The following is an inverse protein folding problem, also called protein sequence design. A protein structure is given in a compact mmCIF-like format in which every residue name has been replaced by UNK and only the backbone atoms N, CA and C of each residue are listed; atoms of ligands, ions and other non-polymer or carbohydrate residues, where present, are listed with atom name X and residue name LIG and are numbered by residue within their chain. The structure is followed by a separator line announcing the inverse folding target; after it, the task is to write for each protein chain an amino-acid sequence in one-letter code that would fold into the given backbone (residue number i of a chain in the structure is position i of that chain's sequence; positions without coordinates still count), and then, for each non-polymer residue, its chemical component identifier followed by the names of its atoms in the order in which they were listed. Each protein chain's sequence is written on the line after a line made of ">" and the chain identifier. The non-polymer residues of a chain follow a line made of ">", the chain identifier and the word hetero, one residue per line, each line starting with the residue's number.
data_IF_278786365327
#
_entry.id   IF_278786365327
#
_cell.length_a   1.000
_cell.length_b   1.000
_cell.length_c   1.000
_cell.angle_alpha   90.00
_cell.angle_beta   90.00
_cell.angle_gamma   90.00
#
_symmetry.space_group_name_H-M   'P 1'
#
loop_
_entity.id
_entity.type
_entity.pdbx_description
1 polymer ?
#
# COMPACT_ATOMS: atom_id res chain seq x y z
N UNK A 1 -17.35 -14.49 16.46
CA UNK A 1 -16.66 -13.42 16.44
C UNK A 1 -16.36 -13.36 14.93
N UNK A 2 -16.48 -12.33 13.89
CA UNK A 2 -16.10 -12.59 12.44
C UNK A 2 -14.87 -12.15 12.41
N UNK A 3 -13.74 -12.60 11.74
CA UNK A 3 -12.25 -12.62 11.61
C UNK A 3 -11.90 -12.48 10.33
N UNK A 4 -11.42 -11.29 10.14
CA UNK A 4 -10.81 -10.58 9.07
C UNK A 4 -9.43 -10.38 8.80
N UNK A 5 -8.85 -11.05 8.06
CA UNK A 5 -7.78 -11.49 7.34
C UNK A 5 -7.44 -10.60 6.72
N UNK A 6 -6.04 -9.82 6.92
CA UNK A 6 -5.77 -8.78 6.27
C UNK A 6 -4.43 -9.48 5.52
N UNK A 7 -3.74 -9.35 4.04
CA UNK A 7 -2.72 -9.26 3.22
C UNK A 7 -1.91 -8.48 2.57
N UNK A 8 -0.74 -8.60 2.68
CA UNK A 8 0.05 -7.33 2.01
C UNK A 8 -0.08 -7.16 0.60
N UNK A 9 0.63 -6.62 -0.29
CA UNK A 9 1.12 -6.68 -1.32
C UNK A 9 1.43 -7.68 -2.39
N UNK A 10 0.31 -7.69 -3.02
CA UNK A 10 0.38 -8.31 -4.21
C UNK A 10 0.61 -8.06 -5.93
N UNK A 11 1.72 -8.97 -5.99
CA UNK A 11 2.14 -8.33 -7.70
C UNK A 11 2.22 -9.17 -8.48
N UNK A 12 1.61 -10.13 -9.16
CA UNK A 12 1.82 -11.33 -9.98
C UNK A 12 2.90 -10.86 -10.77
N UNK A 13 3.91 -11.86 -10.71
CA UNK A 13 5.31 -11.22 -11.93
C UNK A 13 6.02 -12.40 -11.59
N UNK A 14 7.46 -12.61 -13.10
CA UNK A 14 8.48 -13.04 -12.24
C UNK A 14 8.30 -14.74 -11.97
N UNK A 15 8.72 -15.28 -10.75
CA UNK A 15 8.27 -17.06 -10.63
C UNK A 15 6.60 -17.18 -9.83
N UNK A 16 6.23 -15.79 -9.55
CA UNK A 16 4.92 -16.53 -9.22
C UNK A 16 3.78 -16.11 -10.67
N UNK A 17 3.29 -15.55 -11.50
CA UNK A 17 3.03 -15.30 -12.67
C UNK A 17 2.69 -16.94 -12.94
N UNK A 18 3.55 -17.68 -13.74
CA UNK A 18 3.15 -19.15 -14.21
C UNK A 18 2.15 -20.20 -13.35
N UNK A 19 2.28 -19.55 -11.92
CA UNK A 19 1.75 -20.28 -10.54
C UNK A 19 -0.08 -19.69 -10.52
N UNK A 20 0.22 -18.72 -10.54
CA UNK A 20 -1.02 -17.54 -11.21
C UNK A 20 -1.93 -18.12 -12.36
N UNK A 21 -1.48 -18.49 -13.02
CA UNK A 21 -1.84 -18.48 -14.49
C UNK A 21 -2.51 -20.05 -14.61
N UNK A 22 -1.60 -20.95 -13.27
CA UNK A 22 -2.05 -22.34 -13.42
C UNK A 22 -3.41 -22.78 -12.34
N UNK A 23 -3.60 -21.58 -11.58
CA UNK A 23 -4.48 -21.61 -10.88
C UNK A 23 -3.67 -22.32 -9.29
N UNK A 24 -2.24 -21.94 -8.76
CA UNK A 24 -1.68 -22.96 -8.08
C UNK A 24 -1.59 -22.27 -7.05
N UNK A 25 -3.08 -21.75 -6.15
CA UNK A 25 -2.80 -21.17 -4.70
C UNK A 25 -1.95 -22.55 -3.94
N UNK A 26 -1.94 -23.36 -3.97
CA UNK A 26 -1.27 -24.25 -2.88
C UNK A 26 0.37 -23.71 -2.75
N UNK A 27 0.88 -23.75 -3.88
CA UNK A 27 2.04 -23.09 -4.76
C UNK A 27 2.38 -21.56 -4.03
N UNK A 28 1.34 -20.48 -4.44
CA UNK A 28 2.00 -20.05 -3.96
C UNK A 28 1.41 -18.87 -2.75
N UNK A 29 0.27 -19.62 -1.70
CA UNK A 29 0.10 -19.33 -0.27
C UNK A 29 0.91 -20.72 0.71
N UNK A 30 0.95 -21.38 0.07
CA UNK A 30 1.33 -22.32 1.10
C UNK A 30 0.44 -23.05 2.35
N UNK A 31 1.06 -22.85 3.38
CA UNK A 31 0.55 -22.95 4.80
C UNK A 31 0.17 -21.72 5.51
N UNK A 32 -0.15 -20.72 4.55
CA UNK A 32 -0.92 -19.94 5.12
C UNK A 32 -2.52 -19.64 4.54
N UNK A 33 -2.98 -21.14 3.37
CA UNK A 33 -3.74 -21.10 2.98
C UNK A 33 -5.10 -21.19 4.08
N UNK A 34 -5.02 -22.19 5.13
CA UNK A 34 -5.63 -22.88 6.12
C UNK A 34 -6.23 -21.65 6.96
N UNK A 35 -5.18 -20.40 7.41
CA UNK A 35 -5.81 -19.15 7.96
C UNK A 35 -6.56 -18.31 6.88
N UNK A 36 -6.56 -18.59 5.54
CA UNK A 36 -7.76 -17.76 4.52
C UNK A 36 -8.82 -18.23 4.14
N UNK A 37 -8.39 -20.16 4.15
CA UNK A 37 -10.28 -20.64 4.33
C UNK A 37 -11.01 -20.55 5.79
N UNK A 38 -10.00 -20.04 6.96
CA UNK A 38 -11.33 -19.99 8.47
C UNK A 38 -11.48 -18.66 8.26
N UNK A 39 -11.12 -17.27 7.78
CA UNK A 39 -11.20 -16.58 7.88
C UNK A 39 -12.76 -16.13 7.43
N UNK A 40 -13.62 -15.48 7.74
CA UNK A 40 -15.00 -14.78 7.46
C UNK A 40 -15.02 -13.90 6.49
N UNK A 41 -13.95 -13.36 6.23
CA UNK A 41 -13.33 -11.62 5.27
C UNK A 41 -12.38 -11.88 4.89
N UNK A 42 -11.76 -12.16 4.06
CA UNK A 42 -9.99 -12.15 3.61
C UNK A 42 -10.04 -10.75 2.37
N UNK A 43 -8.97 -9.67 3.21
CA UNK A 43 -8.71 -8.35 2.11
C UNK A 43 -7.21 -8.33 1.61
N UNK A 44 -6.72 -8.06 0.27
CA UNK A 44 -5.12 -7.85 0.08
C UNK A 44 -5.40 -6.84 -0.37
N UNK A 45 -3.84 -6.34 -1.14
CA UNK A 45 -3.90 -5.02 -2.10
C UNK A 45 -3.18 -5.55 -3.10
N UNK A 46 -4.18 -5.94 -4.26
CA UNK A 46 -3.61 -5.93 -5.74
C UNK A 46 -3.08 -4.87 -6.21
N UNK A 47 -1.44 -4.72 -5.81
CA UNK A 47 -0.75 -3.88 -6.55
C UNK A 47 -0.33 -3.99 -7.73
N UNK A 48 -1.02 -4.54 -8.89
CA UNK A 48 -0.90 -4.92 -10.25
C UNK A 48 -2.16 -4.48 -11.18
N UNK A 49 -2.13 -4.20 -12.58
CA UNK A 49 -3.29 -4.13 -13.11
C UNK A 49 -3.58 -5.34 -13.51
N UNK A 50 -5.00 -6.33 -13.98
CA UNK A 50 -4.75 -7.33 -14.57
C UNK A 50 -5.52 -7.03 -15.67
N UNK A 51 -4.83 -7.34 -16.96
CA UNK A 51 -4.38 -6.89 -17.77
C UNK A 51 -5.49 -7.92 -19.46
N UNK A 52 -5.49 -7.54 -20.21
CA UNK A 52 -5.77 -8.24 -21.38
C UNK A 52 -4.61 -8.06 -22.49
N UNK A 53 -4.36 -6.53 -22.62
CA UNK A 53 -3.16 -6.36 -23.57
C UNK A 53 -2.57 -4.90 -22.48
N UNK A 54 -1.56 -5.24 -22.63
CA UNK A 54 -0.62 -3.74 -22.50
C UNK A 54 -0.55 -2.64 -22.97
N UNK A 55 -1.25 -1.52 -22.39
CA UNK A 55 -1.09 -0.20 -22.72
C UNK A 55 -0.68 0.52 -21.80
N UNK A 56 0.54 0.51 -21.45
CA UNK A 56 1.90 1.40 -20.68
C UNK A 56 1.65 3.27 -20.71
N UNK A 57 1.21 3.73 -19.59
CA UNK A 57 1.14 5.18 -19.18
C UNK A 57 2.79 5.55 -19.04
N UNK A 58 2.95 7.05 -19.69
CA UNK A 58 4.01 7.63 -19.41
C UNK A 58 4.19 7.72 -17.95
N UNK A 59 4.87 7.58 -17.34
CA UNK A 59 5.45 7.14 -15.56
C UNK A 59 6.96 7.17 -15.26
N UNK A 60 7.33 7.66 -14.28
CA UNK A 60 8.42 7.33 -13.33
C UNK A 60 8.41 6.25 -12.56
N UNK A 61 9.44 5.72 -12.75
CA UNK A 61 9.22 3.75 -12.13
C UNK A 61 9.04 3.06 -13.39
N UNK A 62 9.01 1.92 -12.31
CA UNK A 62 8.44 0.61 -12.91
C UNK A 62 6.62 0.59 -13.76
N UNK A 63 6.36 -0.02 -14.49
CA UNK A 63 5.12 -0.57 -15.35
C UNK A 63 4.82 -2.43 -14.93
N UNK A 64 3.64 -2.38 -14.33
CA UNK A 64 3.34 -3.45 -13.71
C UNK A 64 2.10 -3.51 -14.25
N UNK A 65 1.83 -5.15 -14.69
CA UNK A 65 0.72 -5.67 -15.31
C UNK A 65 0.88 -7.14 -15.59
N UNK A 66 -0.67 -8.27 -15.03
CA UNK A 66 -0.56 -9.33 -15.11
C UNK A 66 -1.94 -9.77 -16.57
N UNK A 67 -1.78 -11.08 -16.62
CA UNK A 67 -3.38 -11.42 -17.41
C UNK A 67 -4.15 -11.40 -16.80
N UNK A 68 -5.37 -10.84 -17.15
CA UNK A 68 -6.86 -11.05 -16.42
C UNK A 68 -7.07 -12.24 -15.82
N UNK A 69 -6.85 -13.36 -16.69
CA UNK A 69 -7.28 -14.84 -15.76
C UNK A 69 -6.60 -15.04 -14.38
N UNK A 70 -5.69 -14.12 -14.27
CA UNK A 70 -5.32 -14.51 -12.65
C UNK A 70 -6.02 -13.93 -11.81
N UNK A 71 -6.67 -12.90 -11.73
CA UNK A 71 -7.64 -12.78 -10.72
C UNK A 71 -8.68 -13.99 -10.03
N UNK A 72 -8.78 -15.12 -10.94
CA UNK A 72 -9.34 -16.69 -10.44
C UNK A 72 -8.44 -17.53 -9.71
N UNK A 73 -7.16 -16.95 -9.31
CA UNK A 73 -6.25 -18.07 -8.39
C UNK A 73 -6.69 -17.06 -6.90
N UNK A 74 -6.78 -15.76 -6.53
CA UNK A 74 -6.89 -15.08 -5.50
C UNK A 74 -8.46 -15.64 -5.39
N UNK A 75 -9.47 -15.75 -6.37
CA UNK A 75 -10.05 -16.35 -5.49
C UNK A 75 -10.67 -17.63 -5.14
N UNK A 76 -9.68 -18.67 -5.86
CA UNK A 76 -9.55 -19.97 -5.21
C UNK A 76 -8.28 -19.88 -3.91
N UNK A 77 -7.55 -18.97 -3.98
CA UNK A 77 -7.24 -18.81 -2.51
C UNK A 77 -7.99 -18.88 -1.21
N UNK A 78 -9.25 -17.84 -1.48
CA UNK A 78 -10.12 -17.43 -0.28
C UNK A 78 -10.37 -16.10 -0.09
N UNK A 79 -9.53 -15.27 -1.40
CA UNK A 79 -9.94 -13.70 -1.44
C UNK A 79 -11.06 -13.11 -1.81
N UNK A 80 -11.67 -12.33 -0.72
CA UNK A 80 -13.02 -11.85 -0.95
C UNK A 80 -13.00 -10.70 -1.36
N UNK A 81 -12.53 -10.10 -1.09
CA UNK A 81 -11.90 -8.41 -1.69
C UNK A 81 -10.46 -7.82 -1.84
N UNK A 82 -10.19 -7.02 -2.78
CA UNK A 82 -8.96 -6.32 -2.82
C UNK A 82 -9.06 -4.75 -3.04
N UNK A 83 -8.53 -4.25 -2.46
CA UNK A 83 -7.85 -2.97 -2.40
C UNK A 83 -7.25 -2.71 -3.89
N UNK A 84 -7.63 -1.66 -4.53
CA UNK A 84 -7.07 -0.86 -5.84
C UNK A 84 -6.54 0.04 -5.62
N UNK A 85 -6.28 1.21 -4.52
CA UNK A 85 -6.06 2.08 -3.92
C UNK A 85 -4.29 1.92 -3.62
N UNK A 86 -3.74 1.74 -4.76
CA UNK A 86 -2.12 1.76 -4.86
C UNK A 86 -1.45 2.98 -5.98
N UNK A 87 -0.42 2.31 -6.30
CA UNK A 87 0.59 3.57 -6.82
C UNK A 87 0.31 2.31 -8.36
N UNK A 88 0.20 1.69 -8.67
CA UNK A 88 0.87 0.78 -9.51
C UNK A 88 -1.01 0.56 -10.76
N UNK A 89 -1.99 1.03 -9.86
CA UNK A 89 -3.47 0.07 -10.35
C UNK A 89 -3.67 0.95 -11.84
N UNK A 90 -2.93 2.20 -11.91
CA UNK A 90 -3.14 3.06 -13.91
C UNK A 90 -2.04 2.61 -14.38
N UNK A 91 -0.82 1.72 -14.20
CA UNK A 91 -0.02 1.79 -14.83
C UNK A 91 -0.10 1.15 -16.04
N UNK A 92 -1.09 0.65 -16.78
CA UNK A 92 -2.10 0.56 -18.53
C UNK A 92 -3.12 1.18 -17.91
N UNK A 93 -3.65 2.29 -17.41
CA UNK A 93 -4.45 3.63 -17.92
C UNK A 93 -5.91 2.95 -17.15
N UNK A 94 -6.43 3.67 -18.10
CA UNK A 94 -8.12 3.09 -17.79
C UNK A 94 -8.60 1.75 -18.23
N UNK A 95 -7.82 1.38 -19.61
CA UNK A 95 -8.19 -0.02 -19.82
C UNK A 95 -7.35 -1.32 -18.90
N UNK A 96 -6.60 -0.59 -18.07
CA UNK A 96 -5.90 -1.63 -17.05
C UNK A 96 -7.13 -1.48 -15.94
N UNK A 97 -7.57 -0.35 -15.61
CA UNK A 97 -8.43 -0.46 -14.29
C UNK A 97 -9.32 -0.93 -14.36
N UNK A 98 -10.08 -0.68 -15.65
CA UNK A 98 -11.63 -1.58 -16.08
C UNK A 98 -11.40 -2.80 -16.19
N UNK A 99 -10.28 -3.39 -16.77
CA UNK A 99 -9.94 -5.08 -16.91
C UNK A 99 -9.68 -5.34 -15.71
N UNK A 100 -9.12 -4.69 -14.65
CA UNK A 100 -9.03 -5.57 -13.54
C UNK A 100 -10.14 -5.26 -12.63
N UNK A 101 -10.88 -4.41 -12.45
CA UNK A 101 -12.24 -4.16 -11.72
C UNK A 101 -13.44 -5.18 -12.40
N UNK A 102 -13.36 -5.61 -13.77
CA UNK A 102 -13.94 -7.11 -14.41
C UNK A 102 -13.32 -8.10 -14.00
N UNK A 103 -12.57 -8.46 -13.77
CA UNK A 103 -11.62 -9.50 -14.20
C UNK A 103 -11.77 -10.09 -12.63
N UNK A 104 -11.73 -9.23 -11.23
CA UNK A 104 -12.15 -9.18 -10.39
C UNK A 104 -13.49 -9.46 -10.06
N UNK A 105 -14.36 -9.21 -10.38
CA UNK A 105 -15.99 -9.00 -10.43
C UNK A 105 -16.51 -10.60 -11.22
N UNK A 106 -15.58 -10.55 -12.01
CA UNK A 106 -15.87 -12.42 -13.03
C UNK A 106 -15.34 -13.29 -12.01
N UNK A 107 -14.58 -13.41 -10.93
CA UNK A 107 -13.79 -13.89 -9.95
C UNK A 107 -14.35 -13.93 -9.18
N UNK A 108 -15.82 -13.40 -9.13
CA UNK A 108 -16.74 -12.95 -7.32
C UNK A 108 -15.59 -12.33 -6.26
N UNK A 109 -14.39 -11.50 -6.67
CA UNK A 109 -13.62 -10.68 -5.63
C UNK A 109 -14.39 -9.09 -5.62
N UNK A 110 -14.62 -8.72 -4.67
CA UNK A 110 -14.99 -7.48 -4.64
C UNK A 110 -13.82 -6.20 -4.53
N UNK A 111 -13.93 -5.44 -5.11
CA UNK A 111 -13.07 -4.03 -5.24
C UNK A 111 -13.31 -2.94 -5.00
N UNK A 112 -12.09 -2.21 -4.10
CA UNK A 112 -12.39 -0.83 -3.61
C UNK A 112 -11.35 -0.40 -3.83
N UNK A 113 -11.62 1.21 -3.13
CA UNK A 113 -10.07 2.22 -3.13
C UNK A 113 -9.72 2.58 -4.99
N UNK A 114 -10.51 2.38 -6.01
CA UNK A 114 -10.27 2.88 -7.49
C UNK A 114 -11.86 2.95 -8.13
N UNK A 115 -11.98 3.93 -9.30
CA UNK A 115 -12.99 4.24 -9.76
C UNK A 115 -12.82 4.79 -10.72
N UNK A 116 -14.20 5.55 -11.61
CA UNK A 116 -14.04 6.36 -12.74
C UNK A 116 -13.83 7.46 -12.87
N UNK A 117 -14.03 8.13 -11.03
CA UNK A 117 -13.87 9.46 -11.17
C UNK A 117 -13.11 9.15 -8.95
N UNK A 118 -12.78 10.76 -8.59
CA UNK A 118 -11.82 10.62 -7.40
C UNK A 118 -13.47 10.30 -6.01
N UNK A 119 -14.74 10.50 -6.45
CA UNK A 119 -15.84 10.09 -5.77
C UNK A 119 -16.26 8.39 -5.93
N UNK A 120 -16.27 8.18 -6.95
CA UNK A 120 -16.60 6.58 -7.26
C UNK A 120 -15.06 5.60 -6.56
N UNK A 121 -14.07 6.23 -6.58
CA UNK A 121 -12.75 5.63 -6.09
C UNK A 121 -12.74 5.62 -4.51
N UNK A 122 -13.18 6.70 -3.81
CA UNK A 122 -13.52 6.64 -2.64
C UNK A 122 -14.79 6.36 -2.26
N UNK A 123 -15.22 5.48 -2.27
CA UNK A 123 -16.74 4.92 -1.94
C UNK A 123 -16.15 3.59 -0.60
N UNK A 124 -17.16 3.38 0.01
CA UNK A 124 -16.79 2.79 1.21
C UNK A 124 -17.48 0.97 0.84
N UNK A 125 -16.57 0.41 0.20
CA UNK A 125 -16.83 -1.32 0.22
C UNK A 125 -17.58 -1.27 1.79
N UNK A 126 -19.06 -2.34 1.80
CA UNK A 126 -19.56 -2.69 3.01
C UNK A 126 -20.39 -4.26 2.65
N UNK A 127 -19.54 -4.83 3.54
CA UNK A 127 -20.59 -6.42 3.74
C UNK A 127 -20.37 -7.03 4.87
N UNK A 128 -21.38 -7.56 4.95
CA UNK A 128 -22.22 -8.29 6.24
C UNK A 128 -21.19 -9.69 6.30
N UNK A 129 -20.89 -9.97 7.63
CA UNK A 129 -19.83 -11.16 7.93
C UNK A 129 -20.37 -11.44 9.34
N UNK A 130 -20.74 -12.30 9.98
CA UNK A 130 -21.67 -13.10 11.13
C UNK A 130 -22.36 -12.05 11.59
N UNK A 131 -23.32 -11.49 10.82
CA UNK A 131 -24.29 -10.12 11.28
C UNK A 131 -23.31 -8.92 11.75
N UNK A 132 -21.94 -8.96 11.41
CA UNK A 132 -21.16 -7.32 11.58
C UNK A 132 -20.88 -7.03 10.33
N UNK A 133 -21.30 -5.34 9.72
CA UNK A 133 -21.17 -4.99 8.73
C UNK A 133 -19.80 -4.34 8.86
N UNK A 134 -18.74 -4.75 8.15
CA UNK A 134 -17.47 -4.20 8.24
C UNK A 134 -17.46 -2.99 6.81
N UNK A 135 -16.75 -1.69 7.44
CA UNK A 135 -16.97 -0.66 5.73
C UNK A 135 -15.05 -1.06 5.61
N UNK A 136 -15.07 -0.90 4.46
CA UNK A 136 -13.27 -0.79 4.08
C UNK A 136 -13.11 0.45 2.84
N UNK A 137 -11.98 1.19 3.37
CA UNK A 137 -11.64 2.14 2.80
C UNK A 137 -10.12 1.82 2.30
N UNK A 138 -9.84 2.26 1.24
CA UNK A 138 -8.77 2.63 0.50
C UNK A 138 -7.90 3.38 -0.16
N UNK A 139 -6.83 3.73 0.45
CA UNK A 139 -6.46 5.45 0.20
C UNK A 139 -4.86 4.69 -0.51
N UNK A 140 -4.43 6.32 -1.27
CA UNK A 140 -2.93 5.73 -1.32
C UNK A 140 -2.46 7.37 -1.75
N UNK A 141 -1.11 7.29 -1.48
CA UNK A 141 -0.16 8.68 -1.51
C UNK A 141 -0.17 9.34 -3.22
N UNK A 142 0.08 10.19 -3.48
CA UNK A 142 -0.39 10.91 -4.64
C UNK A 142 1.01 10.96 -5.92
N UNK A 143 0.26 9.78 -6.57
CA UNK A 143 1.16 9.08 -7.40
C UNK A 143 0.45 9.27 -8.89
N UNK A 144 1.09 8.05 -9.71
CA UNK A 144 0.53 8.51 -11.28
C UNK A 144 -0.95 8.00 -11.28
N UNK A 145 -1.20 7.32 -10.44
CA UNK A 145 -2.64 6.30 -10.91
C UNK A 145 -3.53 7.05 -9.93
N UNK A 146 -3.58 8.21 -9.14
CA UNK A 146 -4.91 9.08 -8.53
C UNK A 146 -6.05 9.36 -9.56
N UNK A 147 -7.33 8.80 -8.66
CA UNK A 147 -8.43 9.64 -9.42
C UNK A 147 -8.64 10.64 -9.26
N UNK A 148 -9.46 11.78 -10.48
CA UNK A 148 -8.98 12.98 -10.82
C UNK A 148 -10.56 13.17 -10.85
N UNK A 149 -11.35 14.68 -10.35
CA UNK A 149 -12.53 14.78 -10.49
C UNK A 149 -13.32 14.28 -11.78
N UNK A 150 -12.61 14.02 -12.66
CA UNK A 150 -13.12 13.79 -14.59
C UNK A 150 -12.40 12.29 -14.83
N UNK A 151 -11.17 11.43 -14.34
CA UNK A 151 -10.13 10.51 -14.52
C UNK A 151 -10.45 9.85 -13.50
N UNK A 152 -10.40 8.40 -14.16
CA UNK A 152 -10.79 7.24 -13.24
C UNK A 152 -9.27 7.32 -12.43
N UNK A 153 -9.02 6.41 -11.41
CA UNK A 153 -8.15 5.56 -10.26
C UNK A 153 -8.12 5.48 -9.57
N UNK A 154 -6.84 5.32 -8.29
CA UNK A 154 -6.96 5.16 -7.02
C UNK A 154 -7.66 6.31 -6.86
N UNK A 155 -8.19 5.89 -5.23
CA UNK A 155 -8.63 6.71 -4.08
C UNK A 155 -7.21 7.42 -3.73
N UNK A 156 -7.29 8.66 -3.65
CA UNK A 156 -5.72 10.01 -3.04
C UNK A 156 -6.21 9.56 -1.44
N UNK A 157 -5.02 9.75 -1.02
CA UNK A 157 -5.04 10.53 0.59
C UNK A 157 -5.23 11.61 0.50
N UNK A 158 -6.24 11.61 0.59
CA UNK A 158 -7.58 13.23 0.95
C UNK A 158 -8.54 13.07 2.09
N UNK A 159 -7.71 13.32 3.07
CA UNK A 159 -9.00 13.35 4.50
C UNK A 159 -9.94 13.59 4.51
N UNK A 160 -10.20 15.30 3.18
CA UNK A 160 -11.58 15.90 3.93
C UNK A 160 -12.92 14.79 2.78
N UNK A 161 -12.23 14.25 1.79
CA UNK A 161 -12.66 12.99 1.39
C UNK A 161 -12.61 12.26 1.83
N UNK A 162 -12.39 11.08 2.17
CA UNK A 162 -12.53 9.80 3.68
C UNK A 162 -13.48 10.66 4.41
N UNK A 163 -13.55 12.01 5.52
CA UNK A 163 -14.16 12.72 6.32
C UNK A 163 -15.90 12.50 5.99
N UNK A 164 -15.48 13.08 4.41
CA UNK A 164 -17.45 12.65 4.13
C UNK A 164 -17.91 11.69 3.24
N UNK A 165 -16.99 10.50 2.94
CA UNK A 165 -17.35 9.45 3.23
C UNK A 165 -17.97 8.89 4.65
N UNK A 166 -16.95 8.76 5.20
CA UNK A 166 -17.34 8.46 6.74
C UNK A 166 -18.67 8.77 7.15
N UNK A 167 -18.65 10.56 7.30
CA UNK A 167 -19.78 10.89 7.41
C UNK A 167 -21.43 9.92 6.76
N UNK A 168 -21.46 10.13 5.56
CA UNK A 168 -22.35 10.13 4.71
C UNK A 168 -22.37 8.03 4.79
N UNK A 169 -21.76 7.38 4.89
CA UNK A 169 -22.00 6.08 5.54
C UNK A 169 -22.39 5.85 7.01
N UNK A 170 -22.21 6.97 8.18
CA UNK A 170 -22.76 6.51 9.31
C UNK A 170 -23.65 5.74 9.62
N UNK A 171 -23.35 4.82 10.76
CA UNK A 171 -24.56 3.79 10.47
C UNK A 171 -24.56 2.92 9.85
N UNK A 172 -23.74 2.58 8.48
CA UNK A 172 -23.95 2.00 7.70
C UNK A 172 -23.20 0.66 7.87
N UNK A 173 -22.47 0.60 8.90
CA UNK A 173 -20.92 -0.39 9.30
C UNK A 173 -21.14 -0.18 10.55
N UNK A 174 -20.48 -1.21 11.15
CA UNK A 174 -19.80 -1.54 12.77
C UNK A 174 -18.53 -1.74 13.10
N UNK A 175 -17.47 -1.48 11.98
CA UNK A 175 -16.36 -1.53 11.87
C UNK A 175 -15.62 -1.40 10.77
N UNK A 176 -14.48 -0.26 10.76
CA UNK A 176 -14.35 0.14 9.61
C UNK A 176 -12.30 -0.29 9.40
N UNK A 177 -12.27 -0.72 8.54
CA UNK A 177 -11.09 -0.87 8.44
C UNK A 177 -10.58 -0.13 7.14
N UNK A 178 -9.13 0.42 7.33
CA UNK A 178 -8.83 1.49 6.38
C UNK A 178 -7.34 1.14 5.70
N UNK A 179 -7.18 0.41 4.47
CA UNK A 179 -6.07 -0.07 3.89
C UNK A 179 -5.29 1.27 3.22
N UNK A 180 -3.77 1.73 3.67
CA UNK A 180 -3.77 2.56 3.27
C UNK A 180 -1.90 2.78 2.71
N UNK A 181 -1.98 2.66 1.29
CA UNK A 181 -0.66 2.32 0.60
C UNK A 181 -0.21 3.72 0.48
N UNK A 182 0.81 3.81 1.44
CA UNK A 182 1.77 5.07 1.78
C UNK A 182 2.76 4.44 3.12
N UNK A 183 3.47 5.70 2.73
CA UNK A 183 5.33 5.63 3.73
C UNK A 183 6.14 5.09 3.10
N UNK A 184 7.38 5.37 3.53
CA UNK A 184 8.86 5.06 2.75
C UNK A 184 9.12 4.35 2.78
N UNK A 185 9.71 3.39 1.15
CA UNK A 185 10.05 2.74 0.73
C UNK A 185 11.61 2.08 1.88
N UNK A 186 10.96 0.93 2.22
CA UNK A 186 11.97 -0.17 2.71
C UNK A 186 12.23 0.85 4.20
N UNK A 187 11.32 1.22 4.65
CA UNK A 187 11.42 1.95 6.57
C UNK A 187 10.57 1.51 7.04
N UNK A 188 10.98 0.63 7.89
CA UNK A 188 10.05 -0.39 8.83
C UNK A 188 9.47 1.01 9.96
N UNK A 189 10.07 1.98 10.06
CA UNK A 189 8.78 3.15 10.74
C UNK A 189 8.03 3.79 10.45
N UNK A 190 7.12 4.34 10.87
CA UNK A 190 6.28 5.56 10.20
C UNK A 190 7.06 6.73 9.96
N UNK A 191 6.66 7.37 8.70
CA UNK A 191 7.60 8.89 8.80
C UNK A 191 6.39 9.79 9.94
N UNK A 192 6.38 10.65 10.63
CA UNK A 192 6.11 11.49 11.33
C UNK A 192 4.54 11.84 10.75
N UNK A 193 4.29 12.07 9.79
CA UNK A 193 3.16 12.79 8.60
C UNK A 193 2.77 11.09 8.48
N UNK A 194 3.06 10.13 8.02
CA UNK A 194 2.15 9.34 8.27
C UNK A 194 1.66 8.44 9.56
N UNK A 195 2.22 8.84 10.66
CA UNK A 195 1.77 8.41 11.88
C UNK A 195 0.37 9.52 12.52
N UNK A 196 0.92 10.60 12.25
CA UNK A 196 -0.21 11.47 12.28
C UNK A 196 -1.14 11.54 11.00
N UNK A 197 -1.35 11.12 10.36
CA UNK A 197 -2.41 10.51 9.49
C UNK A 197 -3.18 9.02 10.14
N UNK A 198 -2.37 8.65 10.09
CA UNK A 198 -3.10 7.02 10.72
C UNK A 198 -3.72 6.99 12.14
N UNK A 199 -3.34 8.10 12.91
CA UNK A 199 -3.79 8.38 14.74
C UNK A 199 -5.46 9.00 13.95
N UNK A 200 -5.16 10.06 13.48
CA UNK A 200 -6.48 10.63 12.87
C UNK A 200 -7.28 9.90 12.03
N UNK A 201 -7.07 9.03 11.69
CA UNK A 201 -7.95 7.96 10.63
C UNK A 201 -8.63 7.23 11.97
N UNK A 202 -8.25 6.90 12.85
CA UNK A 202 -8.77 6.09 13.99
C UNK A 202 -9.85 6.93 14.78
N UNK A 203 -8.88 8.12 15.34
CA UNK A 203 -9.81 9.79 15.76
C UNK A 203 -11.23 9.41 14.98
N UNK A 204 -10.98 9.41 13.90
CA UNK A 204 -12.48 9.78 12.81
C UNK A 204 -13.28 8.61 12.30
N UNK A 205 -13.01 6.98 13.36
CA UNK A 205 -13.85 6.06 13.53
C UNK A 205 -13.53 4.72 12.60
N UNK A 206 -12.37 5.09 12.28
CA UNK A 206 -11.21 3.75 11.90
C UNK A 206 -10.79 2.59 13.13
N UNK A 207 -11.18 1.67 12.79
CA UNK A 207 -11.65 0.70 14.14
C UNK A 207 -10.33 -0.54 13.78
N UNK A 208 -9.57 -0.56 12.53
CA UNK A 208 -8.10 -0.41 12.24
C UNK A 208 -7.31 0.23 10.95
N UNK A 209 -6.06 0.49 10.98
CA UNK A 209 -5.63 1.07 10.03
C UNK A 209 -3.86 0.21 9.29
N UNK A 210 -4.30 -0.33 8.27
CA UNK A 210 -2.85 -0.97 7.55
C UNK A 210 -2.07 -0.42 6.49
N UNK A 211 -1.18 -0.19 6.91
CA UNK A 211 -0.06 0.80 5.85
C UNK A 211 0.59 -0.54 5.15
N UNK A 212 0.46 -0.18 3.50
CA UNK A 212 1.34 -0.61 2.39
C UNK A 212 1.76 -0.25 2.07
N UNK A 213 2.39 -0.78 0.78
CA UNK A 213 3.33 -0.08 -0.10
C UNK A 213 5.07 0.14 0.33
N UNK A 214 5.47 0.12 1.55
CA UNK A 214 6.77 0.19 2.52
C UNK A 214 7.65 -1.00 2.20
N UNK A 215 7.04 -1.85 1.20
CA UNK A 215 7.46 -3.37 1.39
C UNK A 215 8.35 -4.11 2.44
N UNK A 216 8.23 -3.50 3.14
CA UNK A 216 8.78 -4.45 4.80
C UNK A 216 7.82 -4.36 5.76
N UNK A 217 8.20 -5.46 6.85
CA UNK A 217 7.11 -5.13 8.08
C UNK A 217 7.50 -4.66 9.21
N UNK A 218 6.90 -3.22 9.04
CA UNK A 218 6.84 -2.52 10.00
C UNK A 218 6.78 -2.33 11.54
N UNK A 219 6.73 -1.34 11.91
CA UNK A 219 6.06 -0.91 13.96
C UNK A 219 4.21 -1.28 13.76
N UNK A 220 4.24 -1.96 15.18
CA UNK A 220 2.63 -1.91 15.12
C UNK A 220 2.27 -0.65 15.92
N UNK A 221 0.90 -0.28 16.11
CA UNK A 221 0.67 0.86 17.42
C UNK A 221 -0.44 -0.22 17.47
N UNK A 222 -1.24 0.16 18.96
CA UNK A 222 -2.85 -0.12 19.36
C UNK A 222 -3.08 1.52 19.41
N UNK A 223 -3.44 2.67 19.31
CA UNK A 223 -3.88 3.76 19.22
C UNK A 223 -5.04 4.01 19.99
N UNK A 224 -5.71 4.15 20.63
CA UNK A 224 -6.84 4.20 21.12
C UNK A 224 -7.84 2.99 21.56
N UNK A 225 -7.52 2.10 21.26
CA UNK A 225 -7.82 0.76 20.90
C UNK A 225 -8.63 0.10 19.31
N UNK A 226 -7.49 1.02 18.29
CA UNK A 226 -7.66 0.44 17.31
C UNK A 226 -6.03 0.07 17.03
N UNK A 227 -5.93 -1.07 16.17
CA UNK A 227 -4.74 -1.59 15.42
C UNK A 227 -4.17 -0.74 14.56
N UNK A 228 -3.22 -0.32 14.76
CA UNK A 228 -2.58 0.25 13.42
C UNK A 228 -0.81 -0.29 13.11
N UNK A 229 -0.84 -0.61 11.73
CA UNK A 229 0.23 -1.25 11.32
C UNK A 229 0.91 -0.85 10.40
N UNK A 230 2.64 -0.12 10.59
CA UNK A 230 2.75 1.13 9.89
C UNK A 230 3.46 0.25 8.92
N UNK A 231 3.41 -0.60 7.96
CA UNK A 231 4.06 -1.17 7.09
C UNK A 231 3.93 -2.87 7.15
N UNK A 232 2.86 -3.38 6.24
CA UNK A 232 2.85 -4.55 6.29
C UNK A 232 3.89 -5.35 5.84
N UNK A 233 4.33 -4.97 5.09
CA UNK A 233 5.13 -5.81 3.82
C UNK A 233 4.58 -6.39 2.42
N UNK A 234 5.18 -7.04 2.11
CA UNK A 234 5.00 -7.95 0.59
C UNK A 234 4.23 -9.54 0.90
N UNK A 235 2.75 -9.51 0.52
CA UNK A 235 1.76 -11.11 0.13
C UNK A 235 3.00 -11.78 -0.74
N UNK A 236 2.64 -11.50 -2.43
CA UNK A 236 3.57 -11.90 -2.78
C UNK A 236 4.32 -10.75 -4.43
N UNK A 237 5.03 -10.93 -4.07
CA UNK A 237 6.13 -9.74 -4.85
C UNK A 237 7.39 -10.21 -4.80
N UNK A 238 7.52 -10.89 -6.25
CA UNK A 238 8.58 -11.56 -6.56
C UNK A 238 9.63 -10.60 -7.79
N UNK A 239 10.58 -10.35 -7.34
CA UNK A 239 11.92 -9.69 -7.79
C UNK A 239 12.88 -10.15 -8.23
N UNK A 240 12.82 -11.45 -8.38
CA UNK A 240 13.89 -12.52 -9.29
C UNK A 240 14.82 -12.06 -10.47
N UNK A 241 15.74 -11.89 -10.52
CA UNK A 241 16.40 -12.71 -9.18
C UNK A 241 16.70 -11.55 -8.72
N UNK A 242 17.29 -12.17 -7.07
CA UNK A 242 16.76 -11.44 -5.75
C UNK A 242 17.70 -10.44 -5.10
N UNK A 243 16.83 -9.26 -5.08
CA UNK A 243 16.89 -8.19 -4.40
C UNK A 243 18.30 -8.22 -3.46
N UNK A 244 18.85 -7.35 -3.20
CA UNK A 244 19.81 -7.47 -2.08
C UNK A 244 19.05 -7.13 -0.34
N UNK A 245 17.92 -6.60 -0.53
CA UNK A 245 17.24 -5.42 0.75
C UNK A 245 16.36 -6.85 0.90
N UNK A 246 17.09 -7.49 2.58
CA UNK A 246 16.19 -8.76 2.98
C UNK A 246 14.75 -8.60 2.85
N UNK A 247 14.53 -7.23 4.23
CA UNK A 247 13.38 -7.00 4.36
C UNK A 247 12.51 -6.96 3.16
N UNK A 248 11.88 -6.72 2.29
CA UNK A 248 11.53 -7.32 0.67
C UNK A 248 10.33 -8.55 1.12
N UNK A 249 11.23 -9.42 1.59
CA UNK A 249 10.63 -10.63 1.63
C UNK A 249 9.83 -11.08 2.71
N UNK A 250 9.72 -10.35 3.76
CA UNK A 250 8.83 -10.64 5.45
C UNK A 250 7.77 -9.80 4.98
N UNK A 251 6.18 -10.47 5.77
CA UNK A 251 5.48 -9.76 6.05
C UNK A 251 4.67 -10.31 7.15
N UNK A 252 3.36 -9.59 7.07
CA UNK A 252 2.65 -10.19 8.08
C UNK A 252 0.95 -10.24 7.59
N UNK A 253 0.42 -11.60 7.81
CA UNK A 253 -0.92 -11.16 7.76
C UNK A 253 -1.55 -10.90 8.99
N UNK A 254 -2.37 -10.07 9.07
CA UNK A 254 -3.34 -9.32 10.46
C UNK A 254 -4.44 -10.09 10.06
N UNK A 255 -4.83 -10.87 11.25
CA UNK A 255 -5.95 -11.58 11.65
C UNK A 255 -6.88 -10.29 12.80
N UNK A 256 -7.49 -10.30 12.70
CA UNK A 256 -8.53 -9.07 13.44
C UNK A 256 -9.88 -9.88 13.97
N UNK A 257 -10.10 -10.00 14.98
CA UNK A 257 -10.92 -10.74 15.49
C UNK A 257 -12.40 -9.68 16.13
N UNK A 258 -13.49 -8.94 15.65
CA UNK A 258 -14.09 -8.04 15.98
C UNK A 258 -14.90 -8.47 16.55
N UNK A 259 -14.99 -7.72 17.94
CA UNK A 259 -15.80 -8.14 18.95
C UNK A 259 -17.26 -7.22 19.04
N UNK A 260 -18.15 -7.71 19.46
CA UNK A 260 -19.24 -7.04 19.47
C UNK A 260 -19.65 -5.60 20.46
N UNK A 261 -18.60 -5.28 20.57
CA UNK A 261 -18.21 -3.73 21.13
C UNK A 261 -17.39 -2.77 20.48
N UNK A 262 -16.93 -3.35 18.94
CA UNK A 262 -16.42 -2.81 18.18
C UNK A 262 -14.77 -2.56 18.26
N UNK A 263 -14.63 -3.19 19.30
CA UNK A 263 -13.34 -3.33 19.62
C UNK A 263 -12.56 -4.74 18.90
N UNK A 264 -11.20 -4.81 18.31
CA UNK A 264 -10.97 -5.73 17.62
C UNK A 264 -9.24 -6.23 18.18
N UNK A 265 -9.52 -7.38 18.51
CA UNK A 265 -8.03 -7.98 19.10
C UNK A 265 -7.66 -8.35 17.58
N UNK A 266 -5.75 -8.11 17.83
CA UNK A 266 -4.88 -8.35 16.71
C UNK A 266 -3.91 -9.64 16.81
N UNK A 267 -4.27 -10.53 15.80
CA UNK A 267 -2.85 -11.32 15.75
C UNK A 267 -2.20 -10.93 14.35
N UNK A 268 -0.66 -10.87 14.59
CA UNK A 268 0.42 -11.07 13.41
C UNK A 268 1.05 -12.36 13.18
N UNK A 269 0.75 -12.77 11.74
CA UNK A 269 1.08 -14.31 11.43
C UNK A 269 2.02 -13.68 10.57
N UNK A 270 3.29 -14.26 10.92
CA UNK A 270 4.67 -13.43 10.24
C UNK A 270 4.79 -14.27 8.76
N UNK A 271 5.68 -14.11 7.96
CA UNK A 271 5.62 -14.80 6.48
C UNK A 271 6.74 -14.22 5.91
N UNK A 272 7.20 -15.16 4.98
CA UNK A 272 8.72 -15.30 4.51
C UNK A 272 8.00 -15.24 2.46
N UNK A 273 7.85 -14.27 1.73
CA UNK A 273 7.37 -14.63 0.70
C UNK A 273 8.64 -14.20 -0.48
N UNK A 274 8.75 -14.55 -1.48
CA UNK A 274 9.92 -15.21 -2.54
C UNK A 274 10.92 -15.25 -2.27
N UNK A 275 11.63 -15.52 -1.17
CA UNK A 275 12.65 -15.69 -0.70
C UNK A 275 13.23 -17.19 -0.56
N UNK A 276 13.95 -17.31 -1.79
CA UNK A 276 14.94 -18.58 -2.06
C UNK A 276 14.25 -19.51 -3.72
N UNK A 277 13.03 -19.20 -3.11
CA UNK A 277 11.94 -19.58 -4.14
C UNK A 277 10.26 -19.39 -4.03
N UNK A 278 9.28 -19.24 -4.75
CA UNK A 278 8.28 -18.57 -5.24
C UNK A 278 7.24 -18.71 -4.36
N UNK A 279 6.47 -17.70 -3.87
CA UNK A 279 5.17 -18.27 -3.12
C UNK A 279 5.40 -17.72 -1.70
N UNK A 280 4.76 -17.42 -0.73
CA UNK A 280 4.79 -17.51 0.40
C UNK A 280 4.84 -18.40 1.72
N UNK A 281 5.14 -18.36 2.79
CA UNK A 281 5.33 -19.50 4.01
C UNK A 281 5.53 -18.98 5.46
N UNK A 282 4.78 -19.31 6.26
CA UNK A 282 4.75 -19.38 7.55
C UNK A 282 6.44 -19.17 8.16
N UNK A 283 6.63 -17.74 9.07
CA UNK A 283 8.24 -18.25 9.39
C UNK A 283 7.86 -19.30 10.47
N UNK A 284 9.14 -19.75 10.44
CA UNK A 284 9.08 -20.90 11.77
C UNK A 284 8.98 -20.20 12.96
N UNK A 285 8.65 -21.26 13.83
CA UNK A 285 8.35 -20.75 15.02
C UNK A 285 9.65 -19.52 15.45
N UNK A 286 10.57 -20.35 15.57
CA UNK A 286 12.27 -19.16 16.34
C UNK A 286 12.34 -17.98 15.13
N UNK A 287 12.04 -17.91 13.85
CA UNK A 287 12.32 -16.67 13.24
C UNK A 287 10.81 -15.71 13.42
N UNK A 288 9.74 -16.30 13.71
CA UNK A 288 8.31 -15.86 13.49
C UNK A 288 8.47 -15.18 15.39
N UNK A 289 8.78 -15.85 16.03
CA UNK A 289 9.03 -14.52 17.12
C UNK A 289 10.43 -13.90 17.32
N UNK A 290 11.57 -13.83 16.53
CA UNK A 290 12.53 -12.66 16.60
C UNK A 290 12.10 -11.71 15.46
N UNK A 291 11.21 -11.95 14.48
CA UNK A 291 10.18 -10.66 13.57
C UNK A 291 9.63 -10.27 14.26
N UNK A 292 8.48 -11.03 15.35
CA UNK A 292 7.73 -9.84 15.85
C UNK A 292 8.53 -9.34 17.28
N UNK A 293 9.91 -10.19 17.96
CA UNK A 293 9.97 -9.18 18.83
C UNK A 293 10.77 -7.95 17.60
N UNK A 294 11.37 -7.89 16.78
CA UNK A 294 11.73 -6.59 16.39
C UNK A 294 10.32 -5.73 16.08
N UNK A 295 9.34 -6.20 15.57
CA UNK A 295 8.13 -5.50 15.65
C UNK A 295 7.74 -4.69 16.63
N UNK A 296 7.76 -5.46 18.04
CA UNK A 296 7.28 -4.85 19.51
C UNK A 296 8.59 -3.86 19.77
N UNK A 297 9.59 -3.91 19.31
CA UNK A 297 10.97 -2.97 19.48
C UNK A 297 10.85 -1.60 18.97
N UNK A 298 10.43 -2.24 17.46
CA UNK A 298 10.38 -1.06 17.28
C UNK A 298 8.79 0.23 17.42
N UNK A 299 8.07 -0.74 17.95
CA UNK A 299 6.74 -0.45 18.05
C UNK A 299 6.59 0.63 19.59
N UNK A 300 7.30 0.35 20.66
CA UNK A 300 8.08 0.49 22.09
C UNK A 300 8.09 1.93 21.84
N UNK A 301 9.19 2.76 20.71
CA UNK A 301 9.58 4.08 20.58
C UNK A 301 8.31 5.25 19.82
N UNK A 302 7.48 4.73 19.17
CA UNK A 302 6.70 5.25 18.94
C UNK A 302 5.47 6.09 19.29
N UNK A 303 5.35 5.91 21.01
CA UNK A 303 4.99 6.82 21.88
C UNK A 303 5.88 8.55 21.76
N UNK A 304 7.12 8.28 21.49
CA UNK A 304 8.25 8.95 21.67
C UNK A 304 8.39 9.95 20.45
N UNK A 305 7.43 10.88 20.54
CA UNK A 305 7.78 12.02 18.94
C UNK A 305 9.36 11.95 18.70
N UNK A 306 9.90 12.45 19.41
CA UNK A 306 11.48 12.53 19.54
C UNK A 306 11.73 11.08 18.83
N UNK A 307 11.19 9.63 19.08
CA UNK A 307 12.41 8.89 18.26
C UNK A 307 11.72 8.45 17.06
N UNK A 308 10.21 8.94 16.54
CA UNK A 308 10.11 8.71 15.50
C UNK A 308 10.71 9.49 14.50
N UNK A 309 10.79 10.95 14.66
CA UNK A 309 11.69 12.01 14.42
C UNK A 309 13.12 11.70 14.05
N UNK A 310 13.74 10.98 14.86
CA UNK A 310 15.23 10.77 14.83
C UNK A 310 15.14 9.58 13.64
N UNK A 311 14.61 8.56 14.38
CA UNK A 311 14.59 7.39 12.99
C UNK A 311 14.00 7.94 11.02
N UNK A 312 13.23 8.88 11.63
CA UNK A 312 13.03 9.51 9.66
C UNK A 312 14.56 10.62 9.75
N UNK A 313 14.89 11.29 10.48
CA UNK A 313 16.14 11.83 9.97
C UNK A 313 17.56 10.86 9.68
N UNK A 314 17.10 9.89 10.23
CA UNK A 314 18.45 9.02 9.83
C UNK A 314 18.06 7.96 8.46
N UNK A 315 17.29 8.49 8.09
CA UNK A 315 16.52 7.40 6.53
C UNK A 315 16.46 8.69 5.82
N UNK A 316 15.89 9.82 6.18
CA UNK A 316 16.71 10.96 5.12
C UNK A 316 17.90 11.13 4.80
N UNK A 317 19.10 11.14 5.64
CA UNK A 317 20.02 11.55 5.51
C UNK A 317 20.81 10.56 4.70
N UNK A 318 20.58 9.33 4.88
CA UNK A 318 20.43 8.29 3.94
C UNK A 318 20.42 8.53 2.10
N UNK A 319 19.50 9.46 2.53
CA UNK A 319 18.76 9.68 0.56
C UNK A 319 19.11 10.81 0.09
N UNK A 320 19.68 11.51 1.42
CA UNK A 320 20.07 13.63 0.89
C UNK A 320 20.80 14.00 -0.07
N UNK A 321 22.09 12.91 -0.75
CA UNK A 321 22.56 13.12 -1.99
C UNK A 321 22.17 12.91 -3.13
N UNK A 322 21.25 11.69 -2.94
CA UNK A 322 20.47 11.16 -3.97
C UNK A 322 19.54 12.11 -4.44
N UNK A 323 18.54 12.51 -3.75
CA UNK A 323 17.55 13.27 -3.56
C UNK A 323 18.00 14.99 -4.44
N UNK A 324 18.96 15.76 -3.93
CA UNK A 324 19.73 16.52 -4.04
C UNK A 324 19.91 16.90 -5.27
N UNK A 325 20.43 16.02 -5.54
CA UNK A 325 21.01 15.72 -7.29
C UNK A 325 19.85 15.89 -8.36
N UNK A 326 18.86 15.31 -7.55
CA UNK A 326 17.64 14.97 -8.17
C UNK A 326 16.67 16.54 -8.70
N UNK A 327 16.75 17.50 -7.55
CA UNK A 327 16.18 18.81 -7.93
C UNK A 327 17.29 20.19 -7.43
N UNK A 328 18.60 19.75 -7.90
CA UNK A 328 19.40 20.21 -7.93
C UNK A 328 19.32 21.50 -9.09
N UNK A 329 19.37 22.85 -8.79
CA UNK A 329 18.79 23.73 -9.34
C UNK A 329 20.62 24.59 -10.07
N UNK A 330 19.85 25.57 -11.16
CA UNK A 330 21.33 25.85 -11.94
C UNK A 330 21.11 27.55 -11.14
N UNK A 331 22.47 27.72 -10.42
CA UNK A 331 23.13 28.85 -9.82
C UNK A 331 22.48 29.96 -9.84
N UNK A 332 22.90 31.03 -9.57
CA UNK A 332 22.12 32.77 -10.11
C UNK A 332 22.65 33.23 -11.80
N UNK A 333 23.98 32.80 -12.19
CA UNK A 333 24.27 33.17 -13.27
C UNK A 333 23.70 32.26 -14.28
N UNK A 334 23.67 30.75 -14.45
CA UNK A 334 22.82 29.77 -15.29
C UNK A 334 21.21 30.39 -15.07
N UNK A 335 20.72 30.75 -14.27
CA UNK A 335 19.87 31.47 -14.26
C UNK A 335 19.13 32.10 -15.15
N UNK A 336 19.98 33.38 -14.65
CA UNK A 336 20.43 34.59 -15.62
C UNK A 336 20.31 34.22 -17.67
N UNK A 337 21.24 33.48 -17.64
CA UNK A 337 21.48 32.83 -19.22
C UNK A 337 19.89 32.22 -19.71
N UNK A 338 19.39 31.31 -18.74
CA UNK A 338 18.08 30.90 -18.98
C UNK A 338 16.96 31.74 -19.39
N UNK A 339 17.21 32.55 -18.94
CA UNK A 339 15.71 33.75 -19.08
C UNK A 339 16.03 34.20 -20.28
N UNK A 340 17.15 34.32 -20.72
CA UNK A 340 17.08 34.90 -21.96
C UNK A 340 17.28 33.74 -23.27
N UNK A 341 17.70 32.72 -22.91
CA UNK A 341 17.88 31.93 -24.53
C UNK A 341 17.01 30.88 -24.27
N UNK A 342 15.94 30.83 -23.13
CA UNK A 342 14.45 29.91 -23.63
C UNK A 342 14.44 28.10 -24.14
N UNK A 343 15.89 27.49 -23.87
CA UNK A 343 16.41 26.08 -23.85
C UNK A 343 15.94 25.43 -22.76
N UNK A 344 15.06 26.07 -21.75
CA UNK A 344 14.52 25.34 -19.99
C UNK A 344 13.86 24.30 -20.45
N UNK A 345 12.80 24.10 -21.41
CA UNK A 345 12.30 23.25 -21.85
C UNK A 345 13.07 22.02 -22.20
N UNK A 346 14.25 22.57 -22.83
CA UNK A 346 15.39 21.27 -23.36
C UNK A 346 16.04 20.35 -22.20
N UNK A 347 16.15 21.32 -21.17
CA UNK A 347 17.00 20.79 -19.82
C UNK A 347 16.15 20.03 -19.07
N UNK A 348 14.65 20.54 -19.00
CA UNK A 348 14.22 19.97 -17.93
C UNK A 348 12.67 18.74 -18.96
N UNK A 349 13.27 17.23 -19.39
CA UNK A 349 12.74 16.60 -20.08
C UNK A 349 11.72 16.57 -19.48
N UNK A 350 10.71 15.57 -20.68
CA UNK A 350 9.23 15.07 -19.93
C UNK A 350 9.42 14.20 -18.67
N UNK A 351 10.87 13.22 -18.59
CA UNK A 351 11.57 12.40 -17.66
C UNK A 351 11.61 13.22 -16.63
N UNK A 352 12.73 14.33 -16.50
CA UNK A 352 13.17 15.38 -15.22
C UNK A 352 11.60 15.30 -14.29
N UNK A 353 10.67 16.16 -15.13
CA UNK A 353 9.45 16.67 -14.97
C UNK A 353 8.68 15.87 -14.53
N UNK A 354 8.77 14.62 -14.90
CA UNK A 354 7.65 13.53 -13.86
C UNK A 354 8.27 12.90 -12.77
N UNK A 355 9.92 13.16 -12.71
CA UNK A 355 10.63 12.97 -11.06
C UNK A 355 10.26 14.12 -9.86
N UNK A 356 10.67 15.37 -11.15
CA UNK A 356 9.86 16.41 -10.30
C UNK A 356 8.97 16.60 -9.49
N UNK A 357 7.63 15.96 -10.13
CA UNK A 357 6.16 16.15 -10.44
C UNK A 357 5.96 15.10 -9.31
N UNK A 358 6.79 13.90 -8.99
CA UNK A 358 6.42 12.68 -7.97
C UNK A 358 6.89 13.06 -6.82
N UNK A 359 7.93 13.71 -6.29
CA UNK A 359 8.87 14.42 -5.46
C UNK A 359 7.64 15.66 -4.94
N UNK A 360 7.32 16.30 -5.42
CA UNK A 360 6.43 17.37 -4.96
C UNK A 360 5.13 16.84 -4.44
N UNK A 361 4.32 15.50 -5.15
CA UNK A 361 2.88 15.65 -5.06
C UNK A 361 2.90 14.32 -4.55
N UNK A 362 3.74 13.60 -4.20
CA UNK A 362 3.77 12.14 -3.34
C UNK A 362 4.08 12.66 -1.74
N UNK A 363 3.25 12.28 -0.94
CA UNK A 363 3.32 12.33 0.16
C UNK A 363 4.29 12.25 1.17
N UNK A 364 4.85 11.10 0.75
CA UNK A 364 6.24 10.66 2.09
C UNK A 364 7.12 11.47 0.99
N UNK A 365 7.73 11.00 -0.70
CA UNK A 365 8.52 11.88 -1.34
C UNK A 365 8.46 13.62 -0.88
N UNK A 366 7.66 14.03 -0.89
CA UNK A 366 7.73 15.24 -0.32
C UNK A 366 8.46 15.61 0.90
N UNK A 367 7.79 14.97 2.30
CA UNK A 367 8.20 15.02 3.22
C UNK A 367 9.89 14.51 3.60
N UNK A 368 9.90 13.85 2.95
CA UNK A 368 11.86 14.01 2.67
C UNK A 368 12.51 15.48 2.33
N UNK A 369 11.77 15.69 1.00
CA UNK A 369 12.37 16.96 0.70
C UNK A 369 12.33 18.05 1.71
N UNK A 370 10.82 18.37 2.15
CA UNK A 370 10.84 19.39 3.53
C UNK A 370 11.50 18.73 4.82
N UNK A 371 12.10 17.62 4.99
CA UNK A 371 13.07 17.05 5.91
C UNK A 371 14.08 17.87 6.00
N UNK A 372 15.11 16.96 4.86
CA UNK A 372 16.38 17.30 4.13
C UNK A 372 16.40 18.77 3.90
N UNK A 373 15.90 19.38 3.53
CA UNK A 373 15.31 21.20 3.03
C UNK A 373 15.50 21.99 4.47
N UNK A 374 14.61 21.55 5.15
CA UNK A 374 14.05 22.24 6.58
C UNK A 374 15.86 21.66 8.24
N UNK A 375 16.42 21.26 7.74
CA UNK A 375 17.48 20.44 8.79
C UNK A 375 18.62 22.39 8.55
N UNK A 376 18.55 22.87 8.19
CA UNK A 376 19.20 24.51 8.04
C UNK A 376 19.24 25.15 9.56
#
# INVERSE_FOLDING_TARGET
>A
MPTILIGGDVVLKSRTLPLFEALDAAALFGDLLPHFEAADLTLVNLECPLIERESPIEKTGPVLGAPARCARTLAVAGVDAVTLANNHILDHGRQGLESTIRACEEAGIATFGAGDNREAAGRMLIRSVEGCRVGMLGMAEHEWSIAGRRSCGAAGLDLASFMRTVRENQGAYDFLVVLLHAGAEHHPYPTPRQMEVCRFLVEEGAGAVVCQHSHCLGAYEEYRGAPILYGQGNLLFDTYPEQRQTTFYTGALMALEVGADGAASTELLPYVQCAGRAGARLMEPGEARTGLAAVKQRSQGLQEEAYVKQKWEEYCAAREKGLLSQIHGHGNLLRRVHHRVGWLRTIYSPEKRGVLLNLVRCESHREIIETICGST
#
